data_IF_787024804912
#
_entry.id   IF_787024804912
#
_cell.length_a   1.000
_cell.length_b   1.000
_cell.length_c   1.000
_cell.angle_alpha   90.00
_cell.angle_beta   90.00
_cell.angle_gamma   90.00
#
_symmetry.space_group_name_H-M   'P 1'
#
loop_
_entity.id
_entity.type
_entity.pdbx_description
1 polymer ?
#
# COMPACT_ATOMS: atom_id res chain seq x y z
N UNK A 1 35.69 -19.86 24.74
CA UNK A 1 34.90 -18.55 24.89
C UNK A 1 34.98 -17.63 23.25
N UNK A 2 33.61 -18.16 23.08
CA UNK A 2 33.34 -17.40 21.42
C UNK A 2 32.92 -15.69 21.61
N UNK A 3 33.84 -15.07 20.55
CA UNK A 3 33.70 -13.64 20.39
C UNK A 3 31.83 -13.20 20.11
N UNK A 4 30.98 -13.27 20.90
CA UNK A 4 30.09 -12.57 20.32
C UNK A 4 30.62 -11.14 19.68
N UNK A 5 30.60 -11.15 18.30
CA UNK A 5 30.83 -9.81 17.33
C UNK A 5 29.89 -8.72 17.98
N UNK A 6 29.60 -7.73 18.49
CA UNK A 6 28.70 -6.40 18.30
C UNK A 6 28.08 -6.50 16.90
N UNK A 7 27.49 -6.55 16.64
CA UNK A 7 26.13 -6.52 15.92
C UNK A 7 26.17 -5.19 15.83
N UNK A 8 25.81 -4.29 14.48
CA UNK A 8 25.42 -3.20 14.37
C UNK A 8 24.14 -3.43 14.35
N UNK A 9 23.51 -2.56 15.06
CA UNK A 9 22.03 -2.56 15.14
C UNK A 9 21.20 -1.82 13.93
N UNK A 10 22.17 -1.22 13.03
CA UNK A 10 21.86 -0.63 11.59
C UNK A 10 22.20 -0.87 10.03
N UNK A 11 22.59 -2.28 10.35
CA UNK A 11 23.05 -3.31 9.05
C UNK A 11 21.49 -4.36 9.19
N UNK A 12 20.95 -4.35 7.83
CA UNK A 12 20.37 -6.06 8.11
C UNK A 12 20.98 -7.10 7.73
N UNK A 13 21.21 -7.99 8.08
CA UNK A 13 22.22 -9.22 8.00
C UNK A 13 21.37 -10.47 7.69
N UNK A 14 20.32 -10.62 7.60
CA UNK A 14 19.40 -11.43 7.26
C UNK A 14 18.53 -10.94 6.28
N UNK A 15 19.04 -10.86 5.38
CA UNK A 15 18.35 -9.99 3.59
C UNK A 15 17.65 -11.87 3.31
N UNK A 16 18.35 -13.12 3.30
CA UNK A 16 17.63 -14.29 2.91
C UNK A 16 17.45 -15.11 3.70
N UNK A 17 18.36 -15.31 5.07
CA UNK A 17 19.10 -16.53 5.70
C UNK A 17 17.82 -16.39 6.94
N UNK A 18 17.85 -17.39 7.69
CA UNK A 18 16.89 -18.03 8.49
C UNK A 18 17.05 -16.94 10.15
N UNK A 19 15.80 -15.96 10.41
CA UNK A 19 15.86 -15.40 11.94
C UNK A 19 15.81 -16.76 13.15
N UNK A 20 17.45 -16.37 13.44
CA UNK A 20 17.54 -16.98 14.74
C UNK A 20 16.82 -16.68 16.10
N UNK A 21 16.17 -17.44 16.96
CA UNK A 21 14.79 -17.62 18.03
C UNK A 21 15.69 -16.74 18.96
N UNK A 22 16.72 -16.45 19.28
CA UNK A 22 17.48 -15.14 20.25
C UNK A 22 17.37 -13.73 19.16
N UNK A 23 17.33 -13.34 18.25
CA UNK A 23 17.14 -12.11 17.24
C UNK A 23 15.63 -11.97 17.00
N UNK A 24 14.34 -12.46 17.76
CA UNK A 24 13.08 -12.63 17.23
C UNK A 24 12.63 -11.45 18.50
N UNK A 25 12.45 -10.45 18.17
CA UNK A 25 11.72 -9.44 18.71
C UNK A 25 10.66 -8.88 18.49
N UNK A 26 10.21 -8.69 17.28
CA UNK A 26 8.91 -8.27 16.63
C UNK A 26 8.00 -7.98 17.58
N UNK A 27 6.60 -7.21 17.64
CA UNK A 27 5.68 -7.42 18.27
C UNK A 27 4.61 -7.37 17.07
N UNK A 28 3.40 -8.18 17.53
CA UNK A 28 1.95 -8.11 16.17
C UNK A 28 1.35 -7.07 15.85
N UNK A 29 1.48 -6.16 17.06
CA UNK A 29 1.34 -4.68 16.14
C UNK A 29 1.60 -4.08 15.73
N UNK A 30 2.98 -4.08 15.76
CA UNK A 30 4.08 -4.12 14.44
C UNK A 30 3.23 -4.21 13.18
N UNK A 31 3.04 -5.29 12.84
CA UNK A 31 2.27 -5.65 11.63
C UNK A 31 1.21 -4.91 11.14
N UNK A 32 0.53 -4.73 12.68
CA UNK A 32 -0.82 -3.85 12.17
C UNK A 32 -0.46 -2.48 11.40
N UNK A 33 0.47 -2.03 12.22
CA UNK A 33 0.87 -0.77 11.78
C UNK A 33 1.64 -0.26 10.34
N UNK A 34 2.15 -1.85 10.25
CA UNK A 34 2.86 -1.82 8.90
C UNK A 34 1.76 -1.65 7.79
N UNK A 35 0.98 -3.19 7.67
CA UNK A 35 0.31 -3.04 6.52
C UNK A 35 -1.31 -2.13 6.41
N UNK A 36 -1.43 -1.33 7.55
CA UNK A 36 -1.84 -0.25 7.75
C UNK A 36 -1.61 1.02 6.90
N UNK A 37 -0.43 1.28 7.14
CA UNK A 37 0.56 2.19 6.62
C UNK A 37 0.76 2.35 5.24
N UNK A 38 1.30 1.10 4.81
CA UNK A 38 1.79 0.18 3.44
C UNK A 38 0.12 0.90 2.55
N UNK A 39 -1.11 0.73 3.08
CA UNK A 39 -2.43 0.76 2.34
C UNK A 39 -2.94 2.19 2.05
N UNK A 40 -2.19 3.14 3.01
CA UNK A 40 -2.88 4.63 3.11
C UNK A 40 -2.01 5.35 2.35
N UNK A 41 -1.83 4.74 0.93
CA UNK A 41 -1.07 5.32 0.15
C UNK A 41 -1.93 6.08 -1.21
N UNK A 42 -1.12 6.95 -2.22
CA UNK A 42 -1.93 7.43 -3.02
C UNK A 42 -2.36 6.58 -4.19
N UNK A 43 -1.76 5.24 -4.46
CA UNK A 43 -2.00 4.36 -5.58
C UNK A 43 -3.22 3.85 -4.86
N UNK A 44 -4.09 2.92 -3.94
CA UNK A 44 -4.98 2.50 -3.54
C UNK A 44 -6.03 3.69 -3.70
N UNK A 45 -6.05 4.65 -3.58
CA UNK A 45 -6.58 5.86 -4.18
C UNK A 45 -7.35 6.41 -5.29
N UNK A 46 -6.05 5.92 -6.34
CA UNK A 46 -6.45 5.99 -7.79
C UNK A 46 -7.23 4.78 -8.21
N UNK A 47 -6.69 3.69 -8.01
CA UNK A 47 -7.35 2.71 -7.94
C UNK A 47 -8.71 2.62 -7.30
N UNK A 48 -9.40 2.89 -6.60
CA UNK A 48 -10.64 2.75 -5.68
C UNK A 48 -11.08 3.81 -6.47
N UNK A 49 -10.97 5.14 -7.20
CA UNK A 49 -11.51 6.38 -7.77
C UNK A 49 -12.14 5.22 -9.53
N UNK A 50 -10.88 3.98 -9.84
CA UNK A 50 -11.46 2.98 -10.90
C UNK A 50 -12.97 2.48 -10.89
N UNK A 51 -13.53 2.38 -9.48
CA UNK A 51 -15.16 1.64 -9.66
C UNK A 51 -16.59 2.45 -9.58
N UNK A 52 -16.20 3.87 -9.87
CA UNK A 52 -16.80 4.72 -10.37
C UNK A 52 -16.42 4.98 -11.68
N UNK A 53 -15.07 5.59 -12.04
CA UNK A 53 -14.83 6.07 -13.22
C UNK A 53 -14.50 5.00 -14.31
N UNK A 54 -14.26 3.59 -14.38
CA UNK A 54 -13.76 2.79 -15.22
C UNK A 54 -14.96 1.47 -15.20
N UNK A 55 -15.25 0.98 -13.73
CA UNK A 55 -16.53 0.16 -13.75
C UNK A 55 -17.56 0.57 -13.16
N UNK A 56 -18.36 1.90 -13.35
CA UNK A 56 -19.36 2.94 -13.27
C UNK A 56 -19.94 2.14 -12.55
N UNK A 57 -19.75 2.04 -11.05
CA UNK A 57 -20.42 1.73 -9.88
C UNK A 57 -20.61 2.89 -9.12
N UNK A 58 -21.93 2.88 -8.30
CA UNK A 58 -22.13 3.96 -7.64
C UNK A 58 -21.77 3.40 -6.52
N UNK A 59 -21.59 4.78 -5.51
CA UNK A 59 -21.26 4.69 -4.15
C UNK A 59 -21.44 2.97 -3.60
N UNK A 60 -22.86 2.99 -3.19
CA UNK A 60 -23.35 1.81 -2.38
C UNK A 60 -22.88 0.81 -2.78
N UNK A 61 -22.90 0.21 -4.22
CA UNK A 61 -22.46 -1.45 -5.01
C UNK A 61 -20.54 -1.44 -4.74
N UNK A 62 -20.20 0.00 -5.34
CA UNK A 62 -18.98 0.44 -4.56
C UNK A 62 -18.19 0.33 -3.99
N UNK A 63 -18.75 0.34 -2.54
CA UNK A 63 -17.99 0.17 -1.15
C UNK A 63 -18.58 -1.09 -0.74
N UNK A 64 -19.71 -1.72 -1.44
CA UNK A 64 -19.67 -2.57 -0.79
C UNK A 64 -18.60 -4.01 -1.79
N UNK A 65 -18.27 -3.73 -2.89
CA UNK A 65 -17.81 -4.48 -3.44
C UNK A 65 -15.82 -4.74 -3.24
N UNK A 66 -15.53 -3.17 -2.92
CA UNK A 66 -14.43 -3.18 -2.07
C UNK A 66 -14.32 -3.79 -0.66
N UNK A 67 -15.68 -3.98 0.50
CA UNK A 67 -15.05 -4.39 1.61
C UNK A 67 -15.41 -5.56 1.47
N UNK A 68 -16.13 -6.03 0.23
CA UNK A 68 -15.47 -7.75 0.08
C UNK A 68 -14.39 -8.43 -0.12
N UNK A 69 -14.14 -7.93 -1.37
CA UNK A 69 -13.22 -7.80 -2.13
C UNK A 69 -12.10 -7.70 -0.80
N UNK A 70 -12.05 -6.74 -0.57
CA UNK A 70 -10.41 -6.63 0.47
C UNK A 70 -10.15 -7.60 1.68
N UNK A 71 -11.80 -8.39 2.07
CA UNK A 71 -12.14 -8.91 3.19
C UNK A 71 -11.54 -10.48 2.79
N UNK A 72 -11.91 -10.98 1.79
CA UNK A 72 -11.80 -11.99 1.23
C UNK A 72 -9.92 -12.05 1.07
N UNK A 73 -9.65 -11.09 0.18
CA UNK A 73 -7.87 -11.31 0.01
C UNK A 73 -7.24 -11.27 0.87
N UNK A 74 -7.71 -10.76 2.67
CA UNK A 74 -6.89 -10.17 3.97
C UNK A 74 -6.90 -11.70 4.00
N UNK A 75 -7.75 -12.68 3.94
CA UNK A 75 -7.24 -14.09 4.40
C UNK A 75 -5.95 -14.35 4.07
N UNK A 76 -5.77 -14.58 2.53
CA UNK A 76 -4.62 -14.64 1.93
C UNK A 76 -3.44 -14.17 2.85
N UNK A 77 -3.47 -12.87 2.74
CA UNK A 77 -2.25 -12.41 3.46
C UNK A 77 -1.55 -12.96 4.60
N UNK A 78 -3.24 -12.46 5.53
CA UNK A 78 -3.14 -13.11 7.02
C UNK A 78 -3.21 -14.05 7.20
N UNK A 79 -2.99 -15.69 6.35
CA UNK A 79 -2.46 -16.69 6.64
C UNK A 79 -0.87 -17.16 6.32
N UNK A 80 -0.63 -15.86 5.26
CA UNK A 80 0.84 -16.06 4.53
C UNK A 80 1.65 -15.52 5.75
N UNK A 81 1.24 -14.57 6.35
CA UNK A 81 2.08 -13.57 7.57
C UNK A 81 2.41 -14.72 8.90
N UNK A 82 1.14 -15.04 9.19
CA UNK A 82 1.35 -16.45 9.99
C UNK A 82 1.95 -17.23 10.27
N UNK A 83 2.80 -17.71 9.12
CA UNK A 83 3.43 -18.55 8.84
C UNK A 83 4.83 -18.46 9.16
N UNK A 84 4.88 -17.42 9.10
CA UNK A 84 6.84 -16.08 9.36
C UNK A 84 7.10 -16.59 10.86
N UNK A 85 6.47 -16.63 11.81
CA UNK A 85 6.89 -16.90 12.88
C UNK A 85 7.13 -18.77 13.05
N UNK A 86 6.90 -19.20 12.64
CA UNK A 86 7.07 -20.54 12.89
C UNK A 86 8.17 -20.68 11.63
N UNK A 87 8.50 -20.40 10.69
CA UNK A 87 9.31 -20.42 9.84
C UNK A 87 10.26 -19.99 9.66
N UNK A 88 10.56 -18.81 10.22
CA UNK A 88 11.88 -17.90 10.37
C UNK A 88 12.52 -17.17 9.26
N UNK A 89 11.97 -17.87 8.00
CA UNK A 89 12.29 -17.45 6.68
C UNK A 89 11.46 -16.41 5.82
N UNK A 90 12.39 -15.73 5.06
CA UNK A 90 11.54 -14.50 3.95
C UNK A 90 10.57 -15.92 3.52
N UNK A 91 9.44 -15.07 2.78
CA UNK A 91 8.08 -15.30 1.65
C UNK A 91 8.99 -16.24 0.89
N UNK A 92 9.86 -15.30 0.01
CA UNK A 92 10.45 -15.94 -1.09
C UNK A 92 10.85 -17.52 -1.02
N UNK A 93 11.99 -17.54 -0.20
CA UNK A 93 12.39 -18.81 0.83
C UNK A 93 11.45 -20.03 0.65
N UNK A 94 10.51 -20.08 1.43
CA UNK A 94 9.54 -20.15 1.51
C UNK A 94 9.12 -20.98 0.57
N UNK A 95 8.35 -20.14 -0.80
CA UNK A 95 8.07 -20.89 -2.16
C UNK A 95 8.85 -22.00 -2.50
N UNK A 96 10.37 -22.54 -2.34
CA UNK A 96 11.10 -23.07 -2.54
C UNK A 96 10.73 -24.79 -1.59
N UNK A 97 10.08 -25.06 -1.07
CA UNK A 97 9.61 -25.82 0.21
C UNK A 97 8.70 -26.61 -1.17
N UNK A 98 7.54 -25.38 -1.75
CA UNK A 98 6.38 -25.89 -2.35
C UNK A 98 6.42 -26.46 -3.65
N UNK A 99 7.30 -25.62 -4.42
CA UNK A 99 7.70 -25.66 -5.69
C UNK A 99 9.02 -26.07 -6.37
N UNK A 100 9.90 -26.19 -5.34
CA UNK A 100 11.26 -26.72 -5.36
C UNK A 100 12.36 -25.99 -5.85
N UNK A 101 13.06 -25.76 -6.19
CA UNK A 101 13.98 -24.90 -6.78
C UNK A 101 14.01 -24.38 -7.82
N UNK A 102 13.78 -24.94 -8.81
CA UNK A 102 12.94 -24.41 -10.07
C UNK A 102 11.80 -23.91 -10.62
N UNK A 103 11.29 -24.49 -9.41
CA UNK A 103 9.47 -23.81 -9.87
C UNK A 103 9.57 -22.34 -8.98
N UNK A 104 10.19 -22.41 -7.95
CA UNK A 104 10.60 -21.08 -6.85
C UNK A 104 10.87 -19.71 -7.96
N UNK A 105 12.03 -20.23 -9.26
CA UNK A 105 12.43 -19.11 -10.20
C UNK A 105 11.21 -18.71 -10.41
N UNK A 106 10.24 -19.28 -11.09
CA UNK A 106 8.79 -18.51 -11.38
C UNK A 106 8.49 -17.75 -11.14
N UNK A 107 8.05 -18.08 -9.70
CA UNK A 107 7.49 -17.50 -8.51
C UNK A 107 8.20 -16.05 -8.11
N UNK A 108 9.27 -15.98 -8.42
CA UNK A 108 10.29 -14.64 -8.33
C UNK A 108 10.35 -13.80 -9.44
N UNK A 109 9.88 -14.53 -10.54
CA UNK A 109 10.14 -13.55 -11.81
C UNK A 109 8.78 -12.82 -12.08
N UNK A 110 7.34 -13.43 -11.65
CA UNK A 110 5.91 -12.70 -11.68
C UNK A 110 6.26 -12.04 -10.31
N UNK A 111 6.84 -12.20 -9.02
CA UNK A 111 7.04 -11.22 -8.25
C UNK A 111 7.67 -9.90 -8.51
N UNK A 112 9.01 -9.87 -9.40
CA UNK A 112 9.90 -9.03 -9.85
C UNK A 112 9.03 -8.25 -11.19
N UNK A 113 7.90 -8.84 -11.60
CA UNK A 113 6.71 -7.65 -12.60
C UNK A 113 5.96 -7.26 -12.07
N UNK A 114 5.44 -7.68 -10.62
CA UNK A 114 4.69 -6.88 -9.41
C UNK A 114 5.20 -5.48 -9.22
N UNK A 115 6.92 -5.73 -8.39
CA UNK A 115 7.49 -5.11 -7.82
C UNK A 115 7.94 -3.71 -8.98
N UNK A 116 7.97 -4.19 -10.34
CA UNK A 116 8.55 -3.49 -11.19
C UNK A 116 6.85 -2.33 -11.59
N UNK A 117 6.03 -3.35 -11.78
CA UNK A 117 4.25 -2.94 -12.21
C UNK A 117 4.12 -1.44 -10.58
N UNK A 118 4.48 -2.02 -9.72
CA UNK A 118 4.29 -0.78 -8.41
C UNK A 118 5.11 -0.08 -8.33
N UNK A 119 6.05 -0.01 -8.84
CA UNK A 119 7.44 1.37 -8.96
C UNK A 119 6.94 2.08 -10.49
N UNK A 120 6.41 1.36 -11.16
CA UNK A 120 6.17 2.20 -12.60
C UNK A 120 4.78 2.94 -11.93
N UNK A 121 3.74 2.30 -11.69
CA UNK A 121 2.83 3.34 -11.03
C UNK A 121 3.00 4.28 -10.12
N UNK A 122 3.78 4.20 -9.20
CA UNK A 122 4.09 4.82 -8.06
C UNK A 122 5.18 6.00 -8.80
N UNK A 123 5.68 6.30 -9.89
CA UNK A 123 6.57 7.24 -10.16
C UNK A 123 5.76 8.31 -11.05
N UNK A 124 4.60 7.32 -11.67
CA UNK A 124 3.70 8.19 -12.40
C UNK A 124 2.44 8.80 -11.36
N UNK A 125 2.49 8.42 -10.28
CA UNK A 125 1.57 9.39 -9.17
C UNK A 125 2.36 10.34 -8.75
N UNK A 126 3.35 10.23 -8.55
CA UNK A 126 4.44 11.12 -8.06
C UNK A 126 4.87 12.02 -9.41
N UNK A 127 4.65 12.29 -10.18
CA UNK A 127 4.32 13.02 -11.48
C UNK A 127 3.65 13.67 -11.61
N UNK A 128 1.88 13.19 -11.06
CA UNK A 128 0.58 13.59 -11.19
C UNK A 128 0.96 14.51 -9.87
N UNK A 129 1.74 14.50 -8.77
CA UNK A 129 1.47 14.83 -7.32
C UNK A 129 2.25 16.36 -7.36
N UNK A 130 3.31 15.73 -7.90
CA UNK A 130 4.24 17.42 -8.53
C UNK A 130 3.24 18.59 -9.49
N UNK A 131 2.57 17.97 -10.86
CA UNK A 131 1.94 18.50 -11.30
C UNK A 131 0.38 19.79 -10.82
N UNK A 132 0.13 18.53 -9.60
CA UNK A 132 -0.50 19.28 -8.68
C UNK A 132 -0.17 19.80 -7.89
N UNK A 133 0.95 20.08 -7.13
CA UNK A 133 2.04 21.16 -6.89
C UNK A 133 2.18 22.24 -7.31
N UNK A 134 2.59 21.85 -8.66
CA UNK A 134 3.41 22.96 -9.58
C UNK A 134 2.45 22.85 -11.05
N UNK A 135 1.38 23.39 -11.28
CA UNK A 135 0.74 23.11 -12.51
C UNK A 135 1.51 23.50 -14.18
N UNK A 136 2.77 24.43 -14.11
CA UNK A 136 3.11 24.94 -14.74
C UNK A 136 4.21 23.71 -15.41
N UNK A 137 4.61 22.82 -14.87
CA UNK A 137 5.86 21.60 -14.82
C UNK A 137 4.91 20.90 -15.59
N UNK A 138 5.30 20.18 -17.14
CA UNK A 138 4.40 19.36 -17.85
C UNK A 138 4.86 17.89 -16.86
N UNK A 139 3.67 16.95 -16.56
CA UNK A 139 3.74 15.47 -16.72
C UNK A 139 5.10 14.58 -16.70
N UNK A 140 5.28 14.82 -18.04
CA UNK A 140 6.65 13.94 -18.33
C UNK A 140 8.04 14.18 -17.41
N UNK A 141 7.75 15.45 -17.60
CA UNK A 141 9.28 15.92 -16.53
C UNK A 141 8.97 16.09 -15.00
N UNK A 142 7.33 16.11 -14.62
CA UNK A 142 6.78 16.04 -13.12
C UNK A 142 7.94 14.63 -12.68
N UNK A 143 7.02 13.29 -13.86
CA UNK A 143 7.57 11.84 -13.41
C UNK A 143 8.83 11.68 -13.63
N UNK A 144 9.54 12.65 -14.44
CA UNK A 144 11.46 12.38 -14.29
C UNK A 144 11.82 12.81 -13.09
N UNK A 145 11.57 14.23 -12.23
CA UNK A 145 11.36 14.57 -11.36
C UNK A 145 11.50 13.56 -9.93
N UNK A 146 10.21 12.91 -9.86
CA UNK A 146 9.80 11.61 -9.03
C UNK A 146 10.30 10.90 -8.62
N UNK A 147 10.94 10.37 -10.15
CA UNK A 147 12.11 8.80 -10.29
C UNK A 147 13.26 9.62 -9.94
N UNK A 148 14.13 10.53 -10.16
CA UNK A 148 15.31 10.78 -9.68
C UNK A 148 15.11 11.13 -8.26
N UNK A 149 14.22 11.80 -7.58
CA UNK A 149 13.72 12.15 -6.28
C UNK A 149 13.67 11.15 -5.42
N UNK A 150 13.45 10.19 -5.97
CA UNK A 150 13.14 8.84 -5.00
C UNK A 150 14.21 7.58 -5.42
N UNK A 151 15.02 8.20 -6.79
CA UNK A 151 16.41 7.17 -6.32
C UNK A 151 17.47 8.23 -5.94
N UNK A 152 17.31 9.03 -5.41
CA UNK A 152 18.33 10.13 -4.79
C UNK A 152 18.11 9.58 -3.02
N UNK A 153 16.76 9.79 -2.70
CA UNK A 153 16.35 9.46 -1.79
C UNK A 153 16.99 7.74 -1.01
N UNK A 154 16.34 6.90 -2.24
CA UNK A 154 16.99 5.55 -2.03
C UNK A 154 18.35 5.27 -1.91
N UNK A 155 19.31 5.97 -2.40
CA UNK A 155 21.31 6.51 -1.99
C UNK A 155 21.46 7.13 -0.67
N UNK A 156 20.32 8.13 -0.22
CA UNK A 156 20.86 8.61 1.05
C UNK A 156 20.88 8.51 2.31
N UNK A 157 19.64 7.80 2.24
CA UNK A 157 19.72 6.61 3.44
C UNK A 157 18.36 5.75 4.19
N UNK A 158 18.59 4.85 4.29
CA UNK A 158 17.99 3.57 4.96
C UNK A 158 17.24 4.79 6.78
N UNK A 159 18.19 5.31 7.20
CA UNK A 159 16.99 6.15 8.71
C UNK A 159 16.18 7.04 8.12
N UNK A 160 16.56 7.73 7.12
CA UNK A 160 15.87 9.06 6.60
C UNK A 160 14.21 8.43 6.46
N UNK A 161 14.17 7.55 5.32
CA UNK A 161 13.31 6.52 5.11
C UNK A 161 12.68 5.82 5.83
N UNK A 162 13.01 5.67 7.19
CA UNK A 162 12.28 4.96 7.98
C UNK A 162 11.41 5.97 8.89
N UNK A 163 12.38 7.03 9.19
CA UNK A 163 11.59 8.54 10.51
C UNK A 163 10.31 8.96 8.88
N UNK A 164 10.29 9.37 8.24
CA UNK A 164 9.57 9.83 6.66
C UNK A 164 8.14 8.57 6.85
N UNK A 165 8.52 7.24 6.95
CA UNK A 165 7.57 6.49 6.79
C UNK A 165 6.58 6.01 8.40
N UNK A 166 7.47 6.30 9.34
CA UNK A 166 6.75 6.07 10.82
C UNK A 166 5.84 7.19 10.68
N UNK A 167 6.22 8.61 10.51
CA UNK A 167 5.25 9.70 10.80
C UNK A 167 4.49 9.79 9.80
N UNK A 168 4.98 9.63 8.88
CA UNK A 168 4.08 9.40 7.08
C UNK A 168 3.11 8.49 7.65
N UNK A 169 2.77 7.79 8.38
CA UNK A 169 1.44 6.66 8.29
C UNK A 169 0.23 7.34 9.39
N UNK A 170 1.00 8.09 10.11
CA UNK A 170 -0.72 8.48 10.84
C UNK A 170 -0.82 9.89 9.93
N UNK A 171 0.38 10.98 9.50
CA UNK A 171 -0.08 12.36 9.33
C UNK A 171 -0.75 11.76 8.14
N UNK A 172 -0.54 10.98 7.29
CA UNK A 172 -1.39 10.58 5.67
C UNK A 172 -3.05 9.78 6.10
N UNK A 173 -3.10 9.14 7.05
CA UNK A 173 -4.49 8.38 7.74
C UNK A 173 -5.57 9.47 8.30
N UNK A 174 -4.77 10.25 9.17
CA UNK A 174 -4.80 11.91 9.47
C UNK A 174 -6.09 12.81 8.60
N UNK A 175 -4.61 13.22 7.30
CA UNK A 175 -5.34 13.86 6.10
C UNK A 175 -6.61 12.88 5.52
N UNK A 176 -6.37 11.90 5.17
CA UNK A 176 -7.31 11.15 4.71
C UNK A 176 -8.71 11.36 5.31
N UNK A 177 -8.36 10.68 6.75
CA UNK A 177 -9.89 11.61 7.51
C UNK A 177 -10.41 12.90 7.45
N UNK A 178 -9.34 13.80 7.47
CA UNK A 178 -9.90 14.84 7.55
C UNK A 178 -10.17 15.42 5.71
N UNK A 179 -9.96 14.64 5.23
CA UNK A 179 -10.37 14.74 3.31
C UNK A 179 -12.11 14.49 3.46
N UNK A 180 -12.18 13.22 4.54
CA UNK A 180 -13.69 12.61 4.52
C UNK A 180 -14.22 13.36 5.08
N UNK A 181 -14.00 14.42 6.18
CA UNK A 181 -15.00 15.57 6.64
C UNK A 181 -14.45 16.91 5.82
N UNK A 182 -13.87 17.06 4.93
CA UNK A 182 -14.11 18.06 4.38
C UNK A 182 -14.73 17.89 3.53
N UNK A 183 -14.94 16.85 2.49
CA UNK A 183 -15.91 16.40 0.93
C UNK A 183 -16.81 16.64 1.56
N UNK A 184 -17.30 15.99 2.68
CA UNK A 184 -19.04 15.95 3.41
C UNK A 184 -19.12 16.92 4.27
N UNK A 185 -18.57 17.60 4.83
CA UNK A 185 -19.12 19.35 5.59
C UNK A 185 -19.16 20.02 4.29
N UNK A 186 -19.07 19.73 2.88
CA UNK A 186 -19.05 20.66 1.66
C UNK A 186 -20.29 20.17 0.53
N UNK A 187 -21.12 21.29 0.28
CA UNK A 187 -21.77 20.64 -0.93
C UNK A 187 -21.49 19.60 -1.64
N UNK A 188 -22.04 18.49 -1.98
CA UNK A 188 -21.53 17.49 -2.86
C UNK A 188 -21.94 17.76 -4.10
N UNK A 189 -21.80 17.22 -5.44
CA UNK A 189 -22.73 17.23 -6.52
C UNK A 189 -24.10 16.59 -6.45
N UNK A 190 -25.17 16.95 -7.19
CA UNK A 190 -26.39 16.57 -6.65
C UNK A 190 -26.44 15.16 -7.16
N UNK A 191 -25.75 14.74 -8.31
CA UNK A 191 -25.52 13.31 -8.63
C UNK A 191 -24.60 12.39 -7.86
N UNK A 192 -24.50 12.73 -6.58
CA UNK A 192 -22.92 11.93 -6.01
C UNK A 192 -23.42 10.58 -5.29
N UNK A 193 -24.58 10.30 -5.23
CA UNK A 193 -25.18 9.09 -4.78
C UNK A 193 -26.40 8.33 -6.30
N UNK A 194 -26.56 9.37 -7.15
CA UNK A 194 -26.95 8.72 -8.24
C UNK A 194 -25.89 8.43 -9.46
N UNK A 195 -24.49 8.78 -9.54
CA UNK A 195 -23.99 8.76 -10.70
C UNK A 195 -23.39 6.79 -10.52
N UNK A 196 -23.36 6.73 -11.72
CA UNK A 196 -23.20 5.18 -11.95
C UNK A 196 -24.45 4.10 -11.09
N UNK A 197 -24.32 2.78 -11.35
CA UNK A 197 -25.34 1.96 -10.64
C UNK A 197 -24.50 0.79 -10.49
N UNK A 198 -25.77 0.31 -10.43
CA UNK A 198 -25.18 -1.94 -10.34
C UNK A 198 -25.01 -2.02 -11.63
N UNK A 199 -23.56 -2.93 -11.94
CA UNK A 199 -23.54 -3.43 -12.60
C UNK A 199 -22.52 -4.61 -12.34
N UNK A 200 -23.27 -5.79 -12.83
CA UNK A 200 -22.56 -7.27 -12.24
C UNK A 200 -21.00 -7.35 -12.25
N UNK A 201 -21.01 -7.12 -13.97
CA UNK A 201 -19.52 -7.07 -14.32
C UNK A 201 -18.59 -5.99 -13.40
N UNK A 202 -19.02 -4.74 -13.78
CA UNK A 202 -18.10 -4.04 -12.78
C UNK A 202 -17.70 -4.31 -11.26
N UNK A 203 -19.36 -5.35 -10.66
CA UNK A 203 -19.07 -5.08 -9.49
C UNK A 203 -17.91 -6.49 -9.15
N UNK A 204 -18.14 -7.22 -9.55
CA UNK A 204 -17.28 -8.64 -9.84
C UNK A 204 -15.44 -8.54 -9.93
N UNK A 205 -15.82 -7.27 -10.88
CA UNK A 205 -14.17 -6.70 -10.85
C UNK A 205 -14.14 -6.24 -10.15
N UNK A 206 -14.28 -5.16 -9.22
CA UNK A 206 -14.10 -4.65 -8.02
C UNK A 206 -13.79 -5.20 -7.07
N UNK A 207 -14.71 -6.37 -6.87
CA UNK A 207 -14.23 -7.50 -6.08
C UNK A 207 -12.86 -8.33 -6.31
N UNK A 208 -12.99 -8.87 -7.58
CA UNK A 208 -11.40 -9.52 -7.83
C UNK A 208 -10.18 -8.05 -7.56
N UNK A 209 -10.60 -7.37 -7.83
CA UNK A 209 -9.45 -6.05 -8.08
C UNK A 209 -8.95 -5.81 -5.96
N UNK A 210 -9.95 -6.18 -5.27
CA UNK A 210 -9.27 -6.00 -4.15
C UNK A 210 -8.88 -7.34 -3.70
N UNK A 211 -9.65 -8.80 -4.17
CA UNK A 211 -8.69 -9.21 -3.71
C UNK A 211 -7.33 -9.37 -4.19
N UNK A 212 -6.99 -9.57 -5.84
CA UNK A 212 -5.53 -9.32 -6.44
C UNK A 212 -4.85 -8.40 -5.57
N UNK A 213 -5.02 -7.19 -5.06
CA UNK A 213 -4.74 -6.49 -4.27
C UNK A 213 -4.30 -6.75 -3.36
N UNK A 214 -4.69 -7.62 -2.45
CA UNK A 214 -3.95 -8.11 -1.37
C UNK A 214 -3.29 -8.79 -1.28
N UNK A 215 -3.53 -10.10 -2.59
CA UNK A 215 -2.14 -11.22 -2.52
C UNK A 215 -1.28 -10.81 -3.00
N UNK A 216 -1.31 -9.29 -4.11
CA UNK A 216 0.11 -8.63 -4.50
C UNK A 216 0.80 -8.64 -3.56
N UNK A 217 0.64 -8.06 -2.11
CA UNK A 217 1.33 -7.80 -1.34
C UNK A 217 2.21 -9.49 -0.42
N UNK A 218 1.81 -10.45 -0.45
CA UNK A 218 1.82 -11.73 -0.35
C UNK A 218 3.43 -12.16 0.26
N UNK A 219 4.09 -11.85 -1.19
CA UNK A 219 5.83 -12.50 -1.45
C UNK A 219 6.23 -11.46 -0.32
N UNK A 220 5.76 -10.22 0.37
CA UNK A 220 6.49 -9.58 1.52
C UNK A 220 6.26 -9.73 2.49
N UNK A 221 5.23 -10.72 3.24
CA UNK A 221 4.23 -11.33 4.23
C UNK A 221 5.70 -11.57 5.54
N UNK A 222 5.97 -12.82 5.54
CA UNK A 222 6.49 -14.12 6.25
C UNK A 222 7.93 -12.48 6.13
N UNK A 223 8.67 -11.43 5.45
CA UNK A 223 9.72 -10.77 5.50
C UNK A 223 9.79 -9.87 6.95
N UNK A 224 8.63 -9.40 7.57
CA UNK A 224 8.43 -8.90 8.80
C UNK A 224 7.88 -9.89 9.84
N UNK A 225 7.06 -10.83 9.68
CA UNK A 225 6.40 -11.43 10.64
C UNK A 225 7.41 -12.63 11.17
N UNK A 226 8.62 -13.12 9.93
CA UNK A 226 9.49 -14.03 10.70
C UNK A 226 10.81 -13.75 11.86
N UNK A 227 10.35 -12.15 12.20
CA UNK A 227 11.12 -11.25 13.35
C UNK A 227 10.00 -11.54 14.57
N UNK A 228 8.63 -12.02 14.43
CA UNK A 228 8.03 -12.31 15.88
C UNK A 228 8.51 -13.82 16.79
N UNK A 229 8.07 -13.84 17.82
CA UNK A 229 8.75 -15.00 18.79
C UNK A 229 7.70 -16.38 17.64
N UNK A 230 8.37 -17.37 18.21
CA UNK A 230 8.35 -18.84 17.83
C UNK A 230 6.67 -19.55 18.25
N UNK A 231 6.63 -18.82 19.86
CA UNK A 231 5.39 -18.80 20.50
C UNK A 231 3.99 -18.33 20.14
N UNK A 232 4.39 -17.17 19.28
CA UNK A 232 3.38 -16.04 19.96
C UNK A 232 2.01 -16.37 19.53
N UNK A 233 1.82 -17.76 18.52
CA UNK A 233 0.72 -18.34 18.10
C UNK A 233 0.10 -17.99 16.67
N UNK A 234 -0.65 -18.92 16.12
CA UNK A 234 -1.21 -18.21 14.87
C UNK A 234 -1.82 -16.75 14.23
N UNK A 235 -3.14 -16.43 15.54
CA UNK A 235 -3.67 -15.79 15.59
C UNK A 235 -3.63 -14.45 15.52
N UNK A 236 -2.33 -13.92 16.46
CA UNK A 236 -1.60 -12.87 16.82
C UNK A 236 -0.99 -12.21 15.66
N UNK A 237 -0.28 -13.19 14.65
CA UNK A 237 -0.22 -12.32 13.80
C UNK A 237 -1.22 -12.75 12.23
N UNK A 238 -1.86 -13.16 11.93
CA UNK A 238 -3.52 -13.48 11.46
C UNK A 238 -3.83 -11.98 11.30
N UNK A 239 -4.25 -12.20 12.74
CA UNK A 239 -5.50 -10.80 13.14
C UNK A 239 -5.06 -9.64 12.92
N UNK A 240 -3.40 -8.97 13.28
CA UNK A 240 -3.16 -7.99 12.60
C UNK A 240 -2.55 -7.36 11.98
N UNK A 241 -2.15 -8.46 10.81
CA UNK A 241 -1.88 -8.34 9.14
C UNK A 241 -3.40 -8.30 8.80
N UNK A 242 -4.16 -8.84 9.16
CA UNK A 242 -5.83 -9.07 8.50
C UNK A 242 -6.28 -7.34 8.82
N UNK A 243 -6.37 -7.25 10.21
CA UNK A 243 -7.10 -5.52 10.06
C UNK A 243 -6.35 -4.91 9.74
N UNK A 244 -4.94 -4.71 9.93
CA UNK A 244 -4.14 -3.28 9.40
C UNK A 244 -4.01 -3.59 7.70
N UNK A 245 -3.87 -4.86 6.71
CA UNK A 245 -3.81 -4.63 5.49
C UNK A 245 -5.59 -4.33 4.99
N UNK A 246 -6.43 -4.50 5.27
CA UNK A 246 -8.10 -4.48 5.09
C UNK A 246 -8.61 -2.92 5.36
N UNK A 247 -8.21 -2.37 6.63
CA UNK A 247 -8.63 -1.58 7.14
C UNK A 247 -7.47 -0.03 6.07
N UNK A 248 -6.84 -0.66 5.81
CA UNK A 248 -5.73 0.33 5.33
C UNK A 248 -6.38 0.31 3.92
N UNK A 249 -6.27 -1.00 3.34
CA UNK A 249 -6.96 -0.55 2.02
C UNK A 249 -8.36 -0.34 1.73
N UNK A 250 -9.16 -1.09 2.36
CA UNK A 250 -10.65 -0.07 2.71
C UNK A 250 -10.77 1.07 2.60
N UNK A 251 -9.99 2.04 3.26
CA UNK A 251 -10.06 2.83 4.02
C UNK A 251 -9.80 4.09 2.47
N UNK A 252 -8.68 4.16 1.97
CA UNK A 252 -8.26 4.69 0.86
C UNK A 252 -8.62 4.37 -0.49
N UNK A 253 -8.97 2.77 -0.93
CA UNK A 253 -9.90 2.88 -1.94
C UNK A 253 -11.47 3.58 -1.58
N UNK A 254 -11.94 3.82 -0.50
CA UNK A 254 -13.23 4.19 -0.41
C UNK A 254 -13.27 5.41 -0.80
N UNK A 255 -11.70 6.39 -0.16
CA UNK A 255 -11.50 7.60 -0.07
C UNK A 255 -11.38 7.84 -1.64
N UNK A 256 -10.84 7.48 -2.54
CA UNK A 256 -10.67 7.44 -4.36
C UNK A 256 -12.16 7.53 -4.65
N UNK A 257 -13.25 7.04 -4.29
CA UNK A 257 -14.40 6.31 -4.73
C UNK A 257 -15.54 7.76 -4.53
N UNK A 258 -15.11 8.36 -3.19
CA UNK A 258 -15.80 9.30 -2.26
C UNK A 258 -14.86 10.81 -3.21
N UNK A 259 -13.85 10.73 -3.44
CA UNK A 259 -13.15 12.50 -4.20
C UNK A 259 -13.87 12.07 -5.39
N UNK A 260 -13.64 11.32 -6.17
CA UNK A 260 -14.38 11.49 -7.96
C UNK A 260 -15.83 11.86 -8.06
N UNK A 261 -16.37 10.83 -7.08
CA UNK A 261 -17.96 11.69 -7.01
C UNK A 261 -17.98 12.50 -6.67
N UNK A 262 -17.42 13.36 -5.55
CA UNK A 262 -17.35 14.75 -5.32
C UNK A 262 -16.90 16.02 -5.84
N UNK A 263 -16.34 15.51 -7.34
CA UNK A 263 -16.04 16.03 -8.51
C UNK A 263 -16.85 16.08 -9.88
N UNK A 264 -16.58 16.76 -10.75
CA UNK A 264 -17.53 16.62 -12.09
C UNK A 264 -16.81 15.09 -13.02
N UNK A 265 -17.48 14.60 -13.49
CA UNK A 265 -17.40 13.29 -14.35
C UNK A 265 -16.53 13.24 -15.49
N UNK A 266 -15.09 12.53 -15.24
CA UNK A 266 -14.44 12.60 -16.02
C UNK A 266 -12.98 13.36 -15.18
N UNK A 267 -13.35 13.78 -14.49
CA UNK A 267 -12.17 14.62 -13.44
C UNK A 267 -11.04 13.39 -13.29
N UNK A 268 -9.63 13.41 -13.69
CA UNK A 268 -8.36 12.62 -13.38
C UNK A 268 -8.86 12.57 -11.62
N UNK A 269 -8.43 10.94 -11.22
CA UNK A 269 -8.88 10.50 -9.77
C UNK A 269 -7.26 11.73 -9.37
N UNK A 270 -6.31 11.75 -9.26
CA UNK A 270 -5.49 12.71 -8.68
C UNK A 270 -6.47 13.91 -8.70
N UNK A 271 -6.15 14.64 -9.31
CA UNK A 271 -6.88 16.24 -9.99
C UNK A 271 -8.19 16.27 -8.68
N UNK A 272 -9.00 14.78 -8.62
CA UNK A 272 -10.25 14.50 -7.60
C UNK A 272 -10.14 14.53 -6.65
N UNK A 273 -8.91 14.08 -6.04
CA UNK A 273 -8.30 14.29 -4.72
C UNK A 273 -8.23 15.58 -4.02
N UNK A 274 -7.56 16.34 -5.24
CA UNK A 274 -6.99 18.09 -5.09
C UNK A 274 -8.43 18.94 -4.85
N UNK A 275 -9.17 18.71 -5.64
CA UNK A 275 -10.32 19.78 -5.83
C UNK A 275 -11.14 19.10 -5.05
N UNK A 276 -11.91 17.81 -4.33
CA UNK A 276 -12.52 17.36 -3.75
C UNK A 276 -12.31 18.04 -2.25
N UNK A 277 -11.30 18.22 -2.12
CA UNK A 277 -10.12 17.96 -0.18
C UNK A 277 -10.03 19.88 -0.52
N UNK A 278 -10.09 21.16 -1.71
CA UNK A 278 -10.52 21.87 -1.29
C UNK A 278 -8.83 23.03 -0.68
N UNK A 279 -8.93 23.23 0.42
CA UNK A 279 -7.89 23.89 0.42
C UNK A 279 -6.54 22.79 1.41
N UNK A 280 -7.08 21.48 1.68
CA UNK A 280 -6.11 20.25 1.95
C UNK A 280 -5.34 19.99 0.93
N UNK A 281 -5.99 20.18 -0.42
CA UNK A 281 -5.84 19.59 -1.55
C UNK A 281 -4.02 19.70 -1.53
N UNK A 282 -3.42 20.80 -2.01
CA UNK A 282 -2.36 21.04 -2.01
C UNK A 282 -1.56 20.28 -1.08
N UNK A 283 -1.58 20.50 0.20
CA UNK A 283 -1.17 19.51 1.28
C UNK A 283 -0.94 18.16 1.11
N UNK A 284 -2.25 17.27 0.54
CA UNK A 284 -2.22 15.99 0.64
C UNK A 284 -1.43 15.85 -0.55
N UNK A 285 -1.29 16.38 -1.43
CA UNK A 285 -0.10 16.60 -2.91
C UNK A 285 1.37 16.15 -2.49
N UNK A 286 1.52 16.96 -1.87
CA UNK A 286 3.11 16.97 -1.08
C UNK A 286 3.03 15.75 0.14
N UNK A 287 1.79 15.42 0.88
CA UNK A 287 1.98 14.35 1.57
C UNK A 287 2.27 12.55 0.95
N UNK A 288 1.42 12.88 -0.43
CA UNK A 288 1.44 11.65 -1.14
C UNK A 288 2.55 11.80 -2.06
N UNK A 289 3.28 12.67 -2.21
CA UNK A 289 4.98 12.79 -2.66
C UNK A 289 5.46 12.14 -2.26
N UNK A 290 5.76 12.44 -0.80
CA UNK A 290 6.72 12.68 0.22
C UNK A 290 6.61 10.68 0.38
N UNK A 291 5.11 10.40 0.27
CA UNK A 291 4.83 8.85 0.82
C UNK A 291 5.43 7.59 -0.20
N UNK A 292 4.79 8.27 -1.57
CA UNK A 292 5.79 7.85 -2.84
C UNK A 292 6.94 7.60 -2.79
N UNK A 293 7.58 8.35 -2.86
CA UNK A 293 9.16 8.66 -2.72
C UNK A 293 9.82 7.69 -2.22
N UNK A 294 9.30 7.69 -0.74
CA UNK A 294 9.47 6.62 0.64
C UNK A 294 9.41 5.42 0.21
N UNK A 295 8.09 4.76 -0.26
CA UNK A 295 7.68 3.01 -1.11
C UNK A 295 8.84 3.20 -2.02
N UNK A 296 8.73 3.77 -3.50
CA UNK A 296 9.80 3.59 -4.11
C UNK A 296 11.10 3.60 -3.52
N UNK A 297 11.77 3.95 -2.89
CA UNK A 297 12.67 3.70 -2.32
C UNK A 297 13.27 2.34 -1.62
N UNK A 298 12.03 2.26 -0.89
CA UNK A 298 12.28 0.84 -0.63
C UNK A 298 11.99 -0.51 -0.92
N UNK A 299 11.44 -0.17 -2.62
CA UNK A 299 11.14 -1.46 -3.62
C UNK A 299 12.70 -1.26 -4.35
N UNK A 300 13.20 -0.09 -4.30
CA UNK A 300 14.73 -0.34 -4.90
C UNK A 300 15.83 -0.57 -4.20
N UNK A 301 15.68 -0.99 -2.75
CA UNK A 301 16.59 -1.77 -1.90
C UNK A 301 16.18 -2.93 -1.85
N UNK A 302 15.20 -3.99 -1.86
CA UNK A 302 14.49 -5.55 -2.04
C UNK A 302 15.08 -5.65 -3.27
#
# INVERSE_FOLDING_TARGET
MSQMSKQDPLIENHTVDYVPLAERHGKARDLFTLWFSTNIAPLPIVTGAMVVQVFHLNLFWGVMAIILGHLLGGIVIALASAQGPCMGIPQMVQSRGQFGRYGALLIVFFTAIIYIGFFISNIVLAGKSITGIAPSVPVPASILIGALSATAIGVIGYRFIHTLNRIGTWVMGSALLAGFVYIFAHDVPADFFSRGGFNLSGWLATVSLGIIWQISFSPYTSDYSRYLPADIGIARPFLATYLGATLGTILSFTFGVVAVLATPDGTEAMAAVKQATGGLGPILMVLFLLNIISHNALNLYG
#
